data_IF_726783320807
#
_entry.id   IF_726783320807
#
_cell.length_a   1.000
_cell.length_b   1.000
_cell.length_c   1.000
_cell.angle_alpha   90.00
_cell.angle_beta   90.00
_cell.angle_gamma   90.00
#
_symmetry.space_group_name_H-M   'P 1'
#
loop_
_entity.id
_entity.type
_entity.pdbx_description
1 polymer ?
#
# COMPACT_ATOMS: atom_id res chain seq x y z
N UNK A 1 18.09 -3.36 24.61
CA UNK A 1 17.64 -2.32 23.53
C UNK A 1 16.14 -2.38 23.53
N UNK A 2 15.77 -1.23 23.65
CA UNK A 2 14.15 -0.87 23.60
C UNK A 2 13.86 -0.63 22.39
N UNK A 3 12.79 -1.77 21.89
CA UNK A 3 11.93 -1.73 20.74
C UNK A 3 11.54 -0.24 19.54
N UNK A 4 12.07 0.76 20.32
CA UNK A 4 12.33 1.81 19.75
C UNK A 4 13.58 2.37 18.87
N UNK A 5 14.48 1.48 19.69
CA UNK A 5 15.73 1.63 19.25
C UNK A 5 16.21 0.71 18.29
N UNK A 6 15.46 -0.43 18.23
CA UNK A 6 15.84 -1.25 17.21
C UNK A 6 15.06 -0.58 15.96
N UNK A 7 13.88 -0.46 16.26
CA UNK A 7 13.33 0.25 14.91
C UNK A 7 13.56 1.15 14.18
N UNK A 8 14.36 2.02 14.77
CA UNK A 8 15.07 3.91 14.32
C UNK A 8 16.75 2.59 13.63
N UNK A 9 17.27 1.65 13.98
CA UNK A 9 18.15 1.46 13.71
C UNK A 9 17.81 0.50 12.37
N UNK A 10 16.89 -0.20 12.02
CA UNK A 10 15.91 -0.87 10.73
C UNK A 10 15.90 0.03 9.79
N UNK A 11 15.22 0.94 10.22
CA UNK A 11 14.66 2.17 9.49
C UNK A 11 16.02 3.19 8.59
N UNK A 12 17.22 2.96 9.60
CA UNK A 12 18.34 3.66 9.19
C UNK A 12 19.13 2.11 8.34
N UNK A 13 18.76 1.26 8.77
CA UNK A 13 19.25 -0.07 7.74
C UNK A 13 18.84 0.33 6.10
N UNK A 14 17.41 0.49 6.60
CA UNK A 14 16.76 0.64 5.04
C UNK A 14 17.20 2.05 4.24
N UNK A 15 16.80 2.86 4.82
CA UNK A 15 17.17 4.15 4.01
C UNK A 15 18.62 4.05 3.56
N UNK A 16 19.96 4.15 4.27
CA UNK A 16 21.13 4.21 3.77
C UNK A 16 21.19 2.54 3.06
N UNK A 17 20.88 2.22 2.85
CA UNK A 17 20.78 1.08 1.99
C UNK A 17 20.26 1.23 0.83
N UNK A 18 18.97 1.59 0.54
CA UNK A 18 18.27 2.26 -0.56
C UNK A 18 19.72 3.56 -1.30
N UNK A 19 19.33 4.50 -0.02
CA UNK A 19 20.01 6.04 -1.27
C UNK A 19 21.19 5.81 -0.97
N UNK A 20 21.93 5.49 -0.21
CA UNK A 20 23.77 5.23 -0.05
C UNK A 20 24.27 4.76 -0.67
N UNK A 21 23.93 3.19 -0.60
CA UNK A 21 24.32 1.96 -0.95
C UNK A 21 23.73 1.40 -2.52
N UNK A 22 22.76 2.24 -2.47
CA UNK A 22 21.83 1.77 -3.77
C UNK A 22 21.52 0.13 -4.18
N UNK A 23 21.37 -0.33 -2.76
CA UNK A 23 20.46 -1.69 -2.85
C UNK A 23 19.09 -1.91 -2.98
N UNK A 24 19.00 -2.45 -3.66
CA UNK A 24 17.52 -2.59 -4.29
C UNK A 24 16.91 -2.66 -3.02
N UNK A 25 15.75 -2.63 -3.06
CA UNK A 25 14.78 -2.01 -2.21
C UNK A 25 14.52 -3.81 -1.19
N UNK A 26 14.19 -4.70 -1.80
CA UNK A 26 14.03 -6.10 -1.08
C UNK A 26 15.22 -6.52 -0.24
N UNK A 27 16.93 -6.02 -0.93
CA UNK A 27 17.66 -6.37 -0.16
C UNK A 27 17.70 -5.58 1.12
N UNK A 28 17.65 -4.19 1.24
CA UNK A 28 17.64 -3.51 2.06
C UNK A 28 16.76 -3.92 3.16
N UNK A 29 15.76 -4.36 2.71
CA UNK A 29 14.46 -4.49 3.58
C UNK A 29 14.88 -6.11 4.10
N UNK A 30 15.49 -7.05 3.61
CA UNK A 30 15.51 -7.93 4.22
C UNK A 30 16.76 -8.00 5.08
N UNK A 31 17.57 -7.16 5.14
CA UNK A 31 19.30 -6.74 5.50
C UNK A 31 18.30 -6.57 7.25
N UNK A 32 17.50 -5.15 7.08
CA UNK A 32 16.91 -4.49 8.59
C UNK A 32 15.87 -5.99 9.14
N UNK A 33 15.57 -6.51 8.47
CA UNK A 33 14.72 -7.42 8.99
C UNK A 33 15.20 -8.35 9.97
N UNK A 34 16.52 -9.02 9.36
CA UNK A 34 17.64 -9.62 9.78
C UNK A 34 17.80 -8.86 11.04
N UNK A 35 18.46 -7.66 10.69
CA UNK A 35 19.15 -7.17 11.61
C UNK A 35 18.18 -6.87 12.86
N UNK A 36 16.81 -6.63 12.70
CA UNK A 36 15.75 -6.26 13.75
C UNK A 36 15.91 -7.43 14.44
N UNK A 37 15.41 -8.52 14.11
CA UNK A 37 16.05 -9.84 14.51
C UNK A 37 16.78 -10.43 15.98
N UNK A 38 18.29 -9.88 15.22
CA UNK A 38 19.09 -9.91 15.93
C UNK A 38 19.17 -9.53 17.44
N UNK A 39 19.14 -7.83 16.90
CA UNK A 39 18.77 -7.00 18.04
C UNK A 39 17.87 -7.01 18.93
N UNK A 40 16.52 -8.09 18.59
CA UNK A 40 15.51 -8.18 19.46
C UNK A 40 16.78 -8.70 20.76
N UNK A 41 15.93 -8.56 21.96
CA UNK A 41 16.21 -9.18 22.73
C UNK A 41 15.37 -9.77 23.84
N UNK A 42 15.85 -10.69 24.21
CA UNK A 42 15.31 -12.12 24.85
C UNK A 42 13.79 -11.23 26.03
N UNK A 43 13.99 -10.59 26.63
CA UNK A 43 12.67 -10.04 27.12
C UNK A 43 11.92 -9.38 26.58
N UNK A 44 11.88 -8.50 25.17
CA UNK A 44 10.99 -8.07 23.92
C UNK A 44 10.43 -9.54 23.33
N UNK A 45 11.27 -10.79 23.56
CA UNK A 45 10.65 -12.19 22.99
C UNK A 45 9.47 -12.24 24.35
N UNK A 46 10.13 -12.49 25.15
CA UNK A 46 9.30 -13.05 26.33
C UNK A 46 7.71 -12.27 26.56
N UNK A 47 7.89 -10.87 25.89
CA UNK A 47 6.49 -9.70 26.15
C UNK A 47 5.55 -10.26 24.90
N UNK A 48 6.44 -10.31 24.12
CA UNK A 48 5.73 -10.81 22.50
C UNK A 48 4.97 -12.00 22.66
N UNK A 49 5.91 -13.33 23.23
CA UNK A 49 5.20 -14.47 23.64
C UNK A 49 4.26 -14.49 24.55
N UNK A 50 3.97 -14.02 25.90
CA UNK A 50 3.52 -13.73 26.81
C UNK A 50 1.85 -13.13 25.92
N UNK A 51 1.69 -11.82 25.13
CA UNK A 51 0.52 -11.20 24.52
C UNK A 51 -0.01 -12.48 23.81
N UNK A 52 0.77 -13.34 22.45
CA UNK A 52 0.72 -14.35 21.94
C UNK A 52 -0.07 -15.23 22.39
N UNK A 53 0.17 -15.08 23.62
CA UNK A 53 -0.21 -16.72 24.37
C UNK A 53 -1.66 -16.27 25.32
N UNK A 54 -1.88 -14.90 25.51
CA UNK A 54 -2.86 -14.72 26.03
C UNK A 54 -3.90 -14.71 25.32
N UNK A 55 -3.60 -14.14 23.95
CA UNK A 55 -4.83 -14.27 23.06
C UNK A 55 -5.02 -15.73 22.37
N UNK A 56 -4.16 -16.61 22.40
CA UNK A 56 -4.61 -17.83 21.93
C UNK A 56 -5.12 -18.50 22.94
N UNK A 57 -5.37 -18.46 24.30
CA UNK A 57 -5.47 -19.29 25.43
C UNK A 57 -6.89 -18.46 25.53
N UNK A 58 -7.17 -17.38 25.44
CA UNK A 58 -8.70 -16.83 25.58
C UNK A 58 -9.74 -17.67 24.27
N UNK A 59 -8.93 -17.48 23.13
CA UNK A 59 -9.63 -17.74 22.04
C UNK A 59 -10.09 -19.50 22.06
N UNK A 60 -9.17 -19.94 22.95
CA UNK A 60 -9.78 -21.75 23.02
C UNK A 60 -10.78 -22.02 24.13
N UNK A 61 -10.23 -21.04 25.46
CA UNK A 61 -10.92 -21.65 26.58
C UNK A 61 -11.95 -20.58 27.39
N UNK A 62 -12.07 -19.30 26.68
CA UNK A 62 -13.25 -18.10 27.03
C UNK A 62 -12.58 -17.10 27.54
N UNK A 63 -13.11 -15.98 27.43
CA UNK A 63 -12.79 -15.22 28.93
C UNK A 63 -12.34 -15.42 30.45
N UNK A 64 -11.81 -14.41 30.47
CA UNK A 64 -11.46 -14.84 32.47
C UNK A 64 -12.94 -14.44 33.09
N UNK A 65 -12.80 -15.75 34.13
CA UNK A 65 -14.33 -15.53 34.59
C UNK A 65 -14.76 -14.67 35.44
N UNK A 66 -15.40 -13.93 35.64
CA UNK A 66 -15.98 -12.82 36.56
C UNK A 66 -17.18 -13.11 37.45
N UNK A 67 -16.53 -12.36 38.33
CA UNK A 67 -17.03 -12.30 40.02
C UNK A 67 -18.74 -12.44 39.72
N UNK A 68 -19.62 -11.59 38.58
CA UNK A 68 -20.78 -11.43 39.07
C UNK A 68 -21.72 -12.69 38.49
N UNK A 69 -20.90 -13.45 37.69
CA UNK A 69 -21.49 -14.20 37.18
C UNK A 69 -21.63 -15.75 37.95
N UNK A 70 -21.07 -15.54 39.58
CA UNK A 70 -21.39 -16.73 40.29
C UNK A 70 -22.10 -16.40 41.42
N UNK A 71 -22.66 -17.45 41.92
CA UNK A 71 -23.54 -17.35 42.78
C UNK A 71 -22.85 -17.53 44.40
N UNK A 72 -21.94 -18.89 43.94
CA UNK A 72 -20.63 -18.86 44.93
C UNK A 72 -19.41 -18.66 45.06
N UNK A 73 -18.96 -18.04 45.77
CA UNK A 73 -17.64 -17.13 46.16
C UNK A 73 -16.84 -18.44 45.87
N UNK A 74 -16.89 -19.30 46.41
CA UNK A 74 -15.63 -20.55 46.88
C UNK A 74 -15.94 -21.20 45.23
N UNK A 75 -17.03 -21.51 44.27
CA UNK A 75 -17.06 -21.90 43.04
C UNK A 75 -16.11 -20.96 42.14
N UNK A 76 -15.91 -19.67 42.32
CA UNK A 76 -15.56 -18.46 41.61
C UNK A 76 -13.74 -19.00 41.62
N UNK A 77 -13.68 -18.31 43.40
CA UNK A 77 -12.19 -18.88 43.58
C UNK A 77 -11.66 -19.48 43.08
N UNK A 78 -12.42 -20.84 42.58
CA UNK A 78 -11.54 -22.25 42.48
C UNK A 78 -11.66 -22.29 40.63
N UNK A 79 -12.36 -21.58 40.07
CA UNK A 79 -12.48 -21.61 38.70
C UNK A 79 -11.42 -20.30 38.27
N UNK A 80 -11.02 -19.46 39.24
CA UNK A 80 -10.09 -18.75 38.74
C UNK A 80 -8.54 -18.81 39.10
N UNK A 81 -8.47 -19.46 39.95
CA UNK A 81 -7.50 -20.00 39.91
C UNK A 81 -6.73 -20.96 39.21
N UNK A 82 -7.25 -22.08 38.77
CA UNK A 82 -7.30 -22.93 37.91
C UNK A 82 -7.21 -22.34 36.28
N UNK A 83 -8.12 -21.53 35.96
CA UNK A 83 -7.88 -20.31 34.67
C UNK A 83 -6.61 -19.95 34.88
N UNK A 84 -6.27 -19.17 36.14
CA UNK A 84 -5.12 -18.86 35.93
C UNK A 84 -3.66 -19.71 36.23
N UNK A 85 -3.63 -20.59 36.78
CA UNK A 85 -2.99 -21.61 36.31
C UNK A 85 -2.31 -22.08 35.25
N UNK A 86 -3.52 -22.51 34.69
CA UNK A 86 -3.51 -22.76 33.08
C UNK A 86 -3.28 -21.69 31.88
N UNK A 87 -3.19 -20.69 32.29
CA UNK A 87 -3.09 -19.36 31.38
C UNK A 87 -1.34 -19.09 31.49
N UNK A 88 -0.85 -19.18 32.59
CA UNK A 88 0.08 -19.20 33.07
C UNK A 88 1.21 -20.37 32.74
N UNK A 89 0.80 -21.68 32.37
CA UNK A 89 1.39 -22.82 32.02
C UNK A 89 1.69 -22.68 30.13
N UNK A 90 0.44 -22.06 29.71
CA UNK A 90 0.58 -21.81 28.71
C UNK A 90 1.50 -20.57 28.15
N UNK A 91 1.56 -19.78 29.04
CA UNK A 91 2.41 -18.46 28.89
C UNK A 91 4.39 -19.05 28.52
N UNK A 92 4.76 -19.82 30.00
CA UNK A 92 5.39 -20.63 29.54
C UNK A 92 6.18 -21.61 28.43
N UNK A 93 5.10 -21.82 28.00
CA UNK A 93 5.07 -23.07 27.02
C UNK A 93 5.60 -22.53 25.78
N UNK A 94 5.05 -20.78 25.25
CA UNK A 94 4.94 -20.27 24.27
C UNK A 94 5.88 -18.87 24.55
N UNK A 95 6.34 -18.86 25.67
CA UNK A 95 7.85 -18.05 25.91
C UNK A 95 8.95 -19.16 25.56
N UNK A 96 9.25 -20.46 25.89
CA UNK A 96 10.03 -21.80 25.73
C UNK A 96 10.11 -22.04 24.08
N UNK A 97 9.19 -21.79 23.51
CA UNK A 97 9.00 -22.14 21.90
C UNK A 97 9.95 -20.85 21.19
N UNK A 98 9.01 -19.48 21.48
CA UNK A 98 9.95 -18.42 20.95
C UNK A 98 11.33 -18.40 21.38
N UNK A 99 12.34 -18.78 22.48
CA UNK A 99 13.58 -18.66 22.60
C UNK A 99 14.17 -20.01 22.06
N UNK A 100 13.51 -20.64 21.96
CA UNK A 100 14.59 -22.11 21.23
C UNK A 100 14.58 -21.44 19.26
N UNK A 101 13.70 -20.61 19.31
CA UNK A 101 13.52 -20.00 17.28
C UNK A 101 15.05 -19.43 17.15
N UNK A 102 15.63 -19.55 16.02
CA UNK A 102 16.44 -18.41 15.61
C UNK A 102 16.16 -17.08 14.83
N UNK A 103 16.89 -16.55 15.29
CA UNK A 103 16.53 -15.26 14.67
C UNK A 103 15.95 -15.21 13.25
N UNK A 104 16.90 -15.54 12.33
CA UNK A 104 16.35 -16.03 10.90
C UNK A 104 15.18 -17.12 10.86
N UNK A 105 14.91 -18.03 11.95
CA UNK A 105 13.28 -18.73 11.86
C UNK A 105 11.66 -17.57 12.12
N UNK A 106 12.88 -16.80 12.86
CA UNK A 106 11.45 -15.73 13.72
C UNK A 106 11.49 -15.40 11.93
N UNK A 107 12.55 -14.59 11.77
CA UNK A 107 11.98 -13.70 10.33
C UNK A 107 11.03 -14.60 9.18
N UNK A 108 11.56 -15.58 9.07
CA UNK A 108 10.31 -16.53 7.79
C UNK A 108 9.10 -17.12 8.59
N UNK A 109 8.89 -17.12 9.62
CA UNK A 109 7.84 -17.41 10.33
C UNK A 109 6.96 -16.05 9.80
N UNK A 110 7.48 -14.79 10.62
CA UNK A 110 6.78 -13.63 10.60
C UNK A 110 6.33 -13.05 8.44
N UNK A 111 7.56 -12.98 7.98
CA UNK A 111 6.99 -12.87 6.60
C UNK A 111 5.99 -13.52 6.40
N UNK A 112 6.25 -15.46 6.03
CA UNK A 112 4.82 -16.22 5.90
C UNK A 112 3.90 -16.14 6.09
N UNK A 113 3.98 -15.74 8.00
CA UNK A 113 2.33 -14.98 8.32
C UNK A 113 1.66 -13.88 7.82
N UNK A 114 2.42 -12.85 7.50
CA UNK A 114 2.34 -11.83 6.53
C UNK A 114 2.01 -12.09 4.73
N UNK A 115 2.63 -13.19 4.58
CA UNK A 115 2.39 -13.31 2.54
C UNK A 115 1.10 -14.37 3.00
N UNK A 116 0.82 -15.43 3.68
CA UNK A 116 -0.53 -15.45 4.19
C UNK A 116 -1.95 -15.35 3.94
N UNK A 117 -1.29 -13.85 5.18
CA UNK A 117 -2.73 -13.08 4.81
C UNK A 117 -3.31 -11.97 4.04
N UNK A 118 -2.18 -11.61 2.88
CA UNK A 118 -2.43 -10.64 2.39
C UNK A 118 -1.80 -10.70 1.20
N UNK A 119 -0.92 -11.84 0.78
CA UNK A 119 -0.39 -12.36 -0.90
C UNK A 119 -1.03 -12.65 -1.67
N UNK A 120 -1.93 -13.15 -1.49
CA UNK A 120 -3.34 -13.55 -2.35
C UNK A 120 -3.78 -11.84 -3.06
N UNK A 121 -4.00 -11.26 -2.14
CA UNK A 121 -5.11 -9.88 -2.69
C UNK A 121 -3.92 -9.19 -3.12
N UNK A 122 -2.66 -9.30 -2.98
CA UNK A 122 -1.64 -8.30 -3.77
C UNK A 122 -1.34 -9.14 -5.41
N UNK A 123 -1.45 -10.32 -5.21
CA UNK A 123 -1.17 -11.11 -6.51
C UNK A 123 -2.28 -11.31 -7.24
N UNK A 124 -3.64 -11.17 -7.13
CA UNK A 124 -4.51 -10.84 -7.37
C UNK A 124 -4.90 -9.56 -8.30
N UNK A 125 -4.91 -8.28 -7.49
CA UNK A 125 -5.04 -6.67 -7.62
C UNK A 125 -4.05 -6.94 -9.16
N UNK A 126 -2.62 -7.09 -8.68
CA UNK A 126 -1.49 -6.87 -9.82
C UNK A 126 -1.65 -7.97 -11.39
N UNK A 127 -2.47 -8.88 -10.97
CA UNK A 127 -2.46 -9.29 -12.37
C UNK A 127 -4.03 -8.70 -13.30
N UNK A 128 -4.88 -8.17 -12.45
CA UNK A 128 -5.68 -7.18 -12.61
C UNK A 128 -5.93 -6.36 -13.19
N UNK A 129 -4.48 -5.18 -12.64
CA UNK A 129 -3.79 -4.73 -13.02
C UNK A 129 -3.12 -4.63 -14.59
N UNK A 130 -2.37 -5.57 -14.56
CA UNK A 130 -1.71 -6.26 -15.75
C UNK A 130 -2.34 -6.70 -16.82
N UNK A 131 -3.80 -7.18 -16.85
CA UNK A 131 -4.41 -7.69 -17.85
C UNK A 131 -5.17 -5.89 -18.06
N UNK A 132 -4.97 -5.12 -17.33
CA UNK A 132 -6.19 -3.63 -17.86
C UNK A 132 -4.92 -3.03 -18.45
N UNK A 133 -3.89 -2.86 -18.48
CA UNK A 133 -3.27 -2.48 -18.86
C UNK A 133 -2.46 -3.07 -20.14
N UNK A 134 -2.38 -4.42 -20.48
CA UNK A 134 -2.28 -4.80 -21.69
C UNK A 134 -3.26 -4.47 -22.80
N UNK A 135 -4.44 -5.20 -22.48
CA UNK A 135 -5.55 -5.27 -22.76
C UNK A 135 -5.81 -3.70 -23.28
N UNK A 136 -5.41 -2.57 -23.36
CA UNK A 136 -5.44 -1.41 -23.42
C UNK A 136 -6.37 -0.42 -23.22
N UNK A 137 -7.53 -1.24 -22.09
CA UNK A 137 -8.31 -0.70 -21.04
C UNK A 137 -7.99 0.04 -20.67
N UNK A 138 -6.89 0.96 -19.82
CA UNK A 138 -6.25 1.89 -19.50
C UNK A 138 -6.27 2.84 -20.03
N UNK A 139 -5.55 3.08 -21.61
CA UNK A 139 -5.82 3.74 -22.29
C UNK A 139 -7.33 4.18 -22.93
N UNK A 140 -8.46 3.17 -22.72
CA UNK A 140 -9.33 3.61 -23.30
C UNK A 140 -10.47 4.65 -22.43
N UNK A 141 -9.95 4.07 -21.20
CA UNK A 141 -10.44 4.79 -19.58
C UNK A 141 -10.26 6.21 -19.84
N UNK A 142 -8.83 6.55 -20.00
CA UNK A 142 -8.21 7.79 -20.03
C UNK A 142 -8.85 8.74 -21.29
N UNK A 143 -8.64 8.44 -22.81
CA UNK A 143 -9.32 8.69 -23.82
C UNK A 143 -10.77 9.38 -23.10
N UNK A 144 -11.71 8.60 -23.10
CA UNK A 144 -12.81 8.31 -22.40
C UNK A 144 -13.14 9.48 -21.89
N UNK A 145 -12.94 9.68 -20.59
CA UNK A 145 -12.99 10.66 -19.55
C UNK A 145 -12.50 11.86 -20.29
N UNK A 146 -11.27 12.08 -21.02
CA UNK A 146 -10.57 13.52 -21.85
C UNK A 146 -11.74 13.89 -22.81
N UNK A 147 -12.49 12.82 -23.64
CA UNK A 147 -13.59 13.59 -24.72
C UNK A 147 -14.92 13.71 -24.04
N UNK A 148 -15.05 12.89 -22.92
CA UNK A 148 -16.27 13.71 -21.57
C UNK A 148 -16.29 14.72 -21.54
N UNK A 149 -14.92 15.25 -20.76
CA UNK A 149 -14.78 16.52 -19.61
C UNK A 149 -14.57 17.21 -20.55
N UNK A 150 -13.59 17.11 -21.76
CA UNK A 150 -13.33 17.67 -23.01
C UNK A 150 -12.06 18.79 -22.58
N UNK A 151 -11.84 18.94 -23.71
CA UNK A 151 -10.17 19.63 -23.46
C UNK A 151 -9.98 21.11 -22.33
N UNK A 152 -10.42 22.03 -22.42
CA UNK A 152 -11.15 22.94 -21.17
C UNK A 152 -10.59 22.34 -19.91
N UNK A 153 -10.82 20.97 -19.88
CA UNK A 153 -11.22 20.33 -18.51
C UNK A 153 -9.59 19.20 -18.54
N UNK A 154 -9.26 19.14 -19.18
CA UNK A 154 -7.79 17.92 -19.65
C UNK A 154 -7.41 17.47 -17.83
N UNK A 155 -6.83 18.65 -17.69
CA UNK A 155 -6.36 18.68 -16.09
C UNK A 155 -6.90 17.58 -15.09
N UNK A 156 -8.36 18.09 -14.86
CA UNK A 156 -9.32 17.33 -14.16
C UNK A 156 -9.43 15.71 -14.39
N UNK A 157 -9.82 15.22 -16.46
CA UNK A 157 -9.50 14.32 -16.55
C UNK A 157 -8.51 13.55 -16.15
N UNK A 158 -7.04 13.73 -16.82
CA UNK A 158 -5.84 13.46 -16.23
C UNK A 158 -5.51 13.25 -14.79
N UNK A 159 -6.26 13.91 -13.47
CA UNK A 159 -6.04 13.72 -12.01
C UNK A 159 -6.90 12.27 -12.17
N UNK A 160 -8.58 12.53 -12.28
CA UNK A 160 -9.51 11.67 -12.14
C UNK A 160 -9.49 10.06 -12.90
N UNK A 161 -9.03 10.21 -13.99
CA UNK A 161 -8.40 8.53 -14.91
C UNK A 161 -6.92 7.90 -14.07
N UNK A 162 -5.95 8.96 -13.35
CA UNK A 162 -5.05 9.05 -13.05
C UNK A 162 -4.77 8.20 -11.71
N UNK A 163 -6.42 8.73 -10.68
CA UNK A 163 -6.62 8.29 -9.34
C UNK A 163 -6.77 6.73 -9.67
N UNK A 164 -8.22 6.95 -10.33
CA UNK A 164 -9.13 5.71 -10.62
C UNK A 164 -8.01 4.19 -11.05
N UNK A 165 -7.00 4.66 -11.90
CA UNK A 165 -6.50 3.58 -12.87
C UNK A 165 -4.69 3.28 -11.67
N UNK A 166 -4.75 3.98 -10.52
CA UNK A 166 -3.25 3.70 -9.76
C UNK A 166 -3.94 2.99 -8.43
N UNK A 167 -5.44 3.04 -8.43
CA UNK A 167 -5.99 1.52 -7.41
C UNK A 167 -5.51 0.60 -7.35
N UNK A 168 -5.70 -0.25 -8.89
CA UNK A 168 -5.21 -1.74 -9.34
C UNK A 168 -3.93 -1.50 -9.76
N UNK A 169 -3.50 -0.33 -10.16
CA UNK A 169 -2.18 -0.72 -11.05
C UNK A 169 -0.91 0.42 -10.05
N UNK A 170 0.30 0.40 -10.71
CA UNK A 170 1.57 0.59 -9.90
C UNK A 170 1.18 2.28 -10.32
N UNK A 171 1.88 3.09 -9.65
CA UNK A 171 1.91 4.55 -10.24
C UNK A 171 2.47 5.27 -10.87
N UNK A 172 3.45 4.44 -11.14
CA UNK A 172 5.19 4.65 -12.36
C UNK A 172 4.66 3.93 -13.74
N UNK A 173 3.40 3.26 -13.62
CA UNK A 173 3.12 2.63 -15.22
C UNK A 173 1.92 3.44 -15.58
N UNK A 174 0.73 3.36 -14.40
CA UNK A 174 0.16 4.67 -14.88
C UNK A 174 0.72 5.59 -15.17
N UNK A 175 1.77 6.46 -14.89
CA UNK A 175 2.11 7.85 -14.90
C UNK A 175 3.02 7.54 -16.13
N UNK A 176 3.25 6.84 -16.95
CA UNK A 176 3.93 5.94 -18.17
C UNK A 176 3.34 6.07 -18.93
N UNK A 177 2.17 5.42 -18.90
CA UNK A 177 1.09 5.05 -19.64
C UNK A 177 0.35 6.57 -19.90
N UNK A 178 0.23 7.25 -19.50
CA UNK A 178 -0.67 8.78 -19.54
C UNK A 178 0.19 10.26 -19.80
N UNK A 179 1.99 9.80 -19.73
CA UNK A 179 2.82 10.73 -20.34
C UNK A 179 2.17 10.81 -22.16
N UNK A 180 2.69 9.93 -22.69
CA UNK A 180 1.83 10.17 -23.94
C UNK A 180 0.66 10.88 -24.29
N UNK A 181 -0.50 10.53 -23.51
CA UNK A 181 -1.82 10.81 -23.78
C UNK A 181 -1.50 12.29 -23.50
N UNK A 182 -1.33 12.95 -22.35
CA UNK A 182 -0.53 14.48 -21.67
C UNK A 182 -0.13 15.34 -22.85
N UNK A 183 1.15 14.33 -23.73
CA UNK A 183 1.46 15.20 -24.51
C UNK A 183 0.76 15.41 -25.94
N UNK A 184 0.73 14.84 -26.38
CA UNK A 184 -1.04 14.65 -27.77
C UNK A 184 -1.43 15.87 -27.11
N UNK A 185 -2.68 15.77 -26.15
CA UNK A 185 -3.57 16.58 -25.67
C UNK A 185 -2.75 18.15 -25.89
N UNK A 186 -1.38 17.84 -25.16
CA UNK A 186 -0.74 19.69 -25.00
C UNK A 186 -0.36 20.11 -26.58
N UNK A 187 -0.37 19.15 -27.60
CA UNK A 187 0.38 19.08 -29.20
C UNK A 187 -1.65 19.76 -29.81
N UNK A 188 -2.37 19.25 -29.39
CA UNK A 188 -3.77 19.87 -29.27
C UNK A 188 -4.36 20.89 -29.15
N UNK A 189 -4.20 21.40 -27.73
CA UNK A 189 -4.79 22.16 -26.94
C UNK A 189 -3.75 23.76 -27.04
N UNK A 190 -2.54 23.44 -27.26
CA UNK A 190 -1.36 24.15 -27.21
C UNK A 190 -0.91 24.78 -25.95
N UNK A 191 -1.20 24.53 -24.82
CA UNK A 191 -0.64 24.90 -23.35
C UNK A 191 -1.18 23.88 -22.18
N UNK A 192 -0.66 24.15 -21.18
CA UNK A 192 -1.03 23.03 -20.04
C UNK A 192 0.03 21.92 -19.70
N UNK A 193 0.77 21.61 -20.30
CA UNK A 193 1.62 20.64 -20.23
C UNK A 193 1.80 20.15 -18.68
N UNK A 194 2.16 21.00 -17.92
CA UNK A 194 2.78 21.00 -16.57
C UNK A 194 1.77 20.60 -15.83
N UNK A 195 0.05 21.36 -16.44
CA UNK A 195 -1.04 21.05 -15.51
C UNK A 195 -1.09 19.53 -15.64
N UNK A 196 -0.77 19.24 -16.77
CA UNK A 196 -1.52 17.51 -16.73
C UNK A 196 -0.67 16.27 -16.48
N UNK A 197 0.49 16.58 -16.27
CA UNK A 197 1.65 15.82 -15.64
C UNK A 197 1.53 15.74 -14.18
N UNK A 198 1.54 17.42 -13.66
CA UNK A 198 1.23 17.73 -11.99
C UNK A 198 -0.25 16.76 -11.84
N UNK A 199 -1.49 16.92 -12.39
CA UNK A 199 -2.61 16.52 -12.18
C UNK A 199 -2.51 14.74 -12.69
N UNK A 200 -1.82 13.71 -13.18
CA UNK A 200 -1.56 12.77 -13.43
C UNK A 200 -1.15 12.78 -11.83
N UNK A 201 -0.07 13.10 -11.75
CA UNK A 201 1.07 12.99 -10.19
C UNK A 201 0.07 13.03 -9.33
N UNK A 202 -0.72 13.74 -8.91
CA UNK A 202 -1.89 14.58 -7.53
C UNK A 202 -2.22 12.96 -7.59
N UNK A 203 -3.81 12.76 -8.84
CA UNK A 203 -4.31 11.95 -8.76
C UNK A 203 -3.88 10.60 -8.12
N UNK A 204 -2.69 10.27 -9.47
CA UNK A 204 -2.32 8.48 -9.29
C UNK A 204 -1.19 8.30 -7.92
N UNK A 205 -0.43 9.12 -7.71
CA UNK A 205 0.12 9.05 -6.16
C UNK A 205 -0.78 9.13 -5.02
N UNK A 206 -2.04 9.95 -4.69
CA UNK A 206 -2.57 10.06 -4.01
C UNK A 206 -3.68 8.06 -4.01
N UNK A 207 -4.02 7.88 -5.17
CA UNK A 207 -4.75 6.98 -4.64
C UNK A 207 -4.21 5.45 -4.38
N UNK A 208 -2.40 5.33 -5.32
CA UNK A 208 -1.70 4.33 -4.98
C UNK A 208 -1.22 4.19 -3.00
N UNK A 209 -1.29 5.46 -3.00
CA UNK A 209 -0.85 5.42 -1.61
C UNK A 209 -1.78 5.49 -0.19
N UNK A 210 -2.83 5.67 -0.50
CA UNK A 210 -3.82 5.39 0.56
C UNK A 210 -4.98 4.80 0.05
N UNK A 211 -5.32 4.03 -1.29
CA UNK A 211 -6.28 2.79 -1.20
C UNK A 211 -5.84 1.99 -1.64
N UNK A 212 -6.26 0.96 -0.63
CA UNK A 212 -5.87 -0.54 -1.26
C UNK A 212 -6.70 -1.32 -2.37
N UNK A 213 -5.90 -1.90 -3.24
CA UNK A 213 -5.12 -2.92 -2.86
C UNK A 213 -3.39 -3.02 -2.76
N UNK A 214 -3.17 -1.33 -2.51
CA UNK A 214 -1.25 -1.64 -2.97
C UNK A 214 -1.04 -1.80 -1.69
N UNK A 215 0.24 -2.77 -1.40
CA UNK A 215 1.04 -3.15 -0.20
C UNK A 215 0.73 -2.05 1.00
N UNK A 216 0.84 -1.20 0.54
CA UNK A 216 1.11 0.13 1.99
C UNK A 216 -0.01 -0.01 2.48
N UNK A 217 -1.19 0.55 2.00
CA UNK A 217 -2.41 0.27 2.71
C UNK A 217 -3.07 -0.85 3.19
N UNK A 218 -2.78 -1.82 2.81
CA UNK A 218 -3.32 -3.10 2.98
C UNK A 218 -2.68 -3.52 4.35
N UNK A 219 -1.38 -3.27 4.43
CA UNK A 219 -0.54 -3.61 5.74
C UNK A 219 -0.96 -2.65 7.00
N UNK A 220 -0.90 -1.82 6.92
CA UNK A 220 -2.20 -1.11 7.82
C UNK A 220 -3.52 -1.19 8.05
N UNK A 221 -4.09 -1.58 7.22
CA UNK A 221 -5.64 -1.67 7.40
C UNK A 221 -5.38 -3.64 8.22
N UNK A 222 -4.60 -4.03 8.03
CA UNK A 222 -4.21 -5.67 9.03
C UNK A 222 -3.94 -5.50 9.66
N UNK A 223 -3.00 -4.37 10.42
CA UNK A 223 -2.19 -4.35 11.32
C UNK A 223 -3.36 -3.54 12.69
N UNK A 224 -4.27 -2.67 11.99
CA UNK A 224 -4.95 -2.10 12.70
C UNK A 224 -6.34 -2.91 12.76
N UNK A 225 -6.16 -4.05 12.32
CA UNK A 225 -7.73 -4.83 12.04
C UNK A 225 -8.76 -3.75 11.81
N UNK A 226 -8.68 -3.09 10.58
CA UNK A 226 -9.55 -2.80 10.21
C UNK A 226 -10.32 -2.93 8.56
N UNK A 227 -11.54 -3.08 8.93
CA UNK A 227 -12.13 -3.83 7.73
C UNK A 227 -11.68 -3.11 6.58
N UNK A 228 -11.70 -3.85 5.76
CA UNK A 228 -10.93 -3.49 4.27
C UNK A 228 -12.02 -2.66 3.29
N UNK A 229 -13.38 -2.89 3.37
CA UNK A 229 -14.25 -2.13 2.75
C UNK A 229 -14.07 -0.40 3.49
N UNK A 230 -13.70 -0.36 4.80
CA UNK A 230 -14.00 0.59 5.82
C UNK A 230 -12.77 1.33 4.97
N UNK A 231 -11.28 0.89 5.12
CA UNK A 231 -10.37 1.73 4.61
C UNK A 231 -10.10 2.11 2.87
N UNK A 232 -10.93 0.86 2.00
CA UNK A 232 -11.06 1.66 0.67
C UNK A 232 -12.16 2.90 0.65
N UNK A 233 -12.65 3.24 1.59
CA UNK A 233 -14.12 3.71 1.30
C UNK A 233 -13.48 5.07 2.06
N UNK A 234 -12.51 5.19 3.53
CA UNK A 234 -11.96 6.15 4.00
C UNK A 234 -10.57 6.97 2.57
N UNK A 235 -9.94 5.68 2.33
CA UNK A 235 -8.68 5.91 1.36
C UNK A 235 -9.20 6.76 0.49
N UNK A 236 -10.27 6.42 -0.44
CA UNK A 236 -10.60 7.01 -1.37
C UNK A 236 -11.50 8.72 -1.17
N UNK A 237 -11.61 9.07 -0.37
CA UNK A 237 -12.41 9.84 0.39
C UNK A 237 -11.16 10.98 0.90
N UNK A 238 -10.08 10.33 1.52
CA UNK A 238 -8.97 10.97 1.47
C UNK A 238 -8.19 11.53 0.50
N UNK A 239 -8.48 10.17 -0.04
CA UNK A 239 -7.71 10.39 -1.23
C UNK A 239 -7.56 11.19 -2.41
N UNK A 240 -9.12 11.32 -2.95
CA UNK A 240 -9.55 12.16 -3.31
C UNK A 240 -9.68 13.89 -3.10
N UNK A 241 -9.83 14.30 -1.55
CA UNK A 241 -9.30 15.02 -0.71
C UNK A 241 -8.39 16.20 -0.99
N UNK A 242 -7.30 15.27 -1.32
CA UNK A 242 -5.80 15.11 -1.62
C UNK A 242 -5.17 15.48 -2.62
N UNK A 243 -5.91 15.19 -3.98
CA UNK A 243 -5.65 15.06 -5.29
C UNK A 243 -5.85 16.25 -5.81
N UNK A 244 -7.73 16.70 -5.51
CA UNK A 244 -7.71 18.02 -5.48
C UNK A 244 -6.95 19.61 -5.06
N UNK A 245 -6.93 18.82 -3.93
CA UNK A 245 -5.58 19.99 -3.32
C UNK A 245 -4.17 20.18 -4.19
N UNK A 246 -3.75 18.48 -4.30
CA UNK A 246 -2.66 18.63 -5.31
C UNK A 246 -3.05 19.20 -7.13
N UNK A 247 -4.55 19.44 -7.52
CA UNK A 247 -4.64 19.77 -8.60
C UNK A 247 -5.03 21.44 -8.48
N UNK A 248 -5.24 22.38 -7.44
CA UNK A 248 -5.58 23.37 -7.25
C UNK A 248 -3.84 24.07 -7.43
N UNK A 249 -3.21 23.65 -7.01
CA UNK A 249 -2.15 23.65 -6.75
C UNK A 249 -1.36 23.44 -8.11
N UNK A 250 -1.27 22.41 -8.26
CA UNK A 250 -1.08 21.96 -10.03
C UNK A 250 -1.56 23.62 -11.06
N UNK A 251 -2.94 24.12 -11.24
CA UNK A 251 -3.20 24.82 -11.40
C UNK A 251 -2.39 26.11 -10.97
N UNK A 252 -2.26 26.67 -9.97
CA UNK A 252 -1.48 27.73 -9.53
C UNK A 252 -0.25 27.93 -10.29
N UNK A 253 0.34 26.90 -9.92
CA UNK A 253 2.17 26.71 -10.68
C UNK A 253 2.13 26.76 -11.79
N UNK A 254 0.85 25.78 -12.50
CA UNK A 254 1.06 26.50 -14.30
C UNK A 254 1.03 27.91 -14.73
N UNK A 255 0.31 28.53 -14.05
CA UNK A 255 -0.06 30.18 -14.28
C UNK A 255 0.81 30.76 -14.32
N UNK A 256 1.95 30.14 -13.23
CA UNK A 256 3.36 30.83 -12.88
C UNK A 256 4.82 30.15 -14.12
N UNK A 257 4.66 29.36 -14.43
CA UNK A 257 5.73 28.46 -15.15
C UNK A 257 4.90 27.59 -16.35
N UNK A 258 5.29 28.73 -17.45
CA UNK A 258 5.15 27.63 -18.47
C UNK A 258 6.40 27.08 -18.86
N UNK A 259 6.36 25.33 -18.74
CA UNK A 259 7.45 24.51 -19.22
C UNK A 259 7.13 24.04 -20.55
N UNK A 260 8.10 24.40 -21.78
CA UNK A 260 8.20 24.26 -23.23
C UNK A 260 8.02 22.72 -23.45
N UNK A 261 7.27 22.11 -24.02
CA UNK A 261 7.45 20.43 -24.72
C UNK A 261 8.98 20.25 -25.00
N UNK A 262 9.92 19.36 -24.06
CA UNK A 262 11.08 19.39 -24.39
C UNK A 262 11.17 17.53 -24.73
N UNK A 263 11.71 17.39 -25.77
CA UNK A 263 11.99 16.18 -26.04
C UNK A 263 12.91 14.80 -25.11
N UNK A 264 11.94 13.72 -24.83
CA UNK A 264 12.37 13.06 -23.60
C UNK A 264 13.72 12.23 -24.13
N UNK A 265 14.88 12.16 -23.79
CA UNK A 265 15.90 11.26 -23.85
C UNK A 265 15.51 9.86 -23.56
N UNK A 266 14.96 9.32 -22.99
CA UNK A 266 14.46 7.59 -22.69
C UNK A 266 13.08 7.41 -23.64
N UNK A 267 12.46 7.73 -24.61
CA UNK A 267 11.62 7.43 -25.67
C UNK A 267 11.92 8.75 -26.74
N UNK A 268 11.94 8.34 -28.03
CA UNK A 268 11.52 9.88 -29.01
C UNK A 268 9.88 10.13 -28.93
N UNK A 269 9.78 11.35 -29.27
CA UNK A 269 8.74 11.63 -29.29
C UNK A 269 7.57 10.68 -30.71
N UNK A 270 8.30 10.25 -31.60
CA UNK A 270 7.75 9.01 -32.36
C UNK A 270 7.03 8.29 -32.08
N UNK A 271 7.82 7.73 -30.83
CA UNK A 271 7.37 6.14 -29.98
C UNK A 271 6.53 6.81 -29.51
N UNK A 272 6.30 7.71 -28.67
CA UNK A 272 5.27 8.31 -27.63
C UNK A 272 4.30 8.72 -28.66
N UNK A 273 4.14 9.20 -29.87
CA UNK A 273 3.13 9.67 -30.57
C UNK A 273 2.46 8.45 -31.53
N UNK A 274 3.46 7.77 -31.60
CA UNK A 274 2.59 6.31 -32.00
C UNK A 274 2.20 5.11 -31.17
N UNK A 275 2.15 5.61 -30.14
CA UNK A 275 1.89 4.82 -29.25
C UNK A 275 0.26 5.79 -28.41
N UNK A 276 0.24 6.59 -28.77
CA UNK A 276 -1.19 8.03 -28.81
C UNK A 276 -1.73 7.68 -29.87
N UNK A 277 -0.89 7.74 -31.02
CA UNK A 277 -1.69 7.19 -32.24
C UNK A 277 -2.70 6.02 -32.42
N UNK A 278 -2.53 5.26 -32.14
CA UNK A 278 -3.35 4.34 -31.73
C UNK A 278 -4.91 4.19 -31.97
N UNK A 279 -5.41 3.93 -32.96
CA UNK A 279 -6.69 3.90 -33.23
C UNK A 279 -7.39 3.92 -32.35
N UNK A 280 -8.35 4.44 -31.62
CA UNK A 280 -9.88 4.13 -31.04
C UNK A 280 -10.30 2.77 -31.31
N UNK A 281 -9.94 2.31 -32.44
CA UNK A 281 -10.58 0.94 -32.74
C UNK A 281 -10.12 -0.26 -32.30
N UNK A 282 -8.89 -0.15 -31.96
CA UNK A 282 -8.07 -1.25 -32.01
C UNK A 282 -8.12 -1.64 -30.25
N UNK A 283 -8.78 -0.43 -29.49
CA UNK A 283 -9.33 -0.39 -28.43
C UNK A 283 -10.38 -1.68 -27.63
N UNK A 284 -10.34 -2.02 -26.67
CA UNK A 284 -11.32 -2.61 -26.46
C UNK A 284 -12.80 -1.51 -25.78
N UNK A 285 -14.03 -2.11 -26.20
CA UNK A 285 -14.95 -1.02 -26.09
C UNK A 285 -15.08 -0.74 -24.21
N UNK A 286 -15.63 0.38 -24.08
CA UNK A 286 -15.52 1.08 -23.10
C UNK A 286 -16.01 0.27 -21.93
N UNK A 287 -17.38 -0.50 -22.11
CA UNK A 287 -18.34 -1.36 -21.60
C UNK A 287 -17.37 -2.92 -20.65
N UNK A 288 -16.54 -2.78 -21.45
CA UNK A 288 -15.32 -4.44 -21.39
C UNK A 288 -14.06 -4.02 -21.02
N UNK A 289 -13.91 -2.66 -20.69
CA UNK A 289 -12.74 -1.81 -19.92
C UNK A 289 -12.87 -1.13 -18.26
#
# INVERSE_FOLDING_TARGET
MDAISILVISILIVVIGILVLRLHAFLALTFAALAAAFLTTDTALDHYAQDEAIIAFTKMHGAEPLADAYSDSDLFEKDLADYVAHRREAIEVYKKDYRQQTPMMRVALGFGATCGKIGILIAMASIIGKCLLDSGAADRIVRTVLNWLGEKNAGTAFMGSGFLLSIPVFFDTVFYLMIPLAKATRLRTGKNYLLFILAIVAGGSMAHSLVPPTPGPLIVAEEFNVNLITMIIAGCCVGLCSSVAGLTFAKWINRRMEIPLRDSADASLDELEAQAARSEQDLPPFWLS
#
